data_IF_852364989342
#
_entry.id   IF_852364989342
#
_cell.length_a   1.000
_cell.length_b   1.000
_cell.length_c   1.000
_cell.angle_alpha   90.00
_cell.angle_beta   90.00
_cell.angle_gamma   90.00
#
_symmetry.space_group_name_H-M   'P 1'
#
loop_
_entity.id
_entity.type
_entity.pdbx_description
1 polymer ?
#
# COMPACT_ATOMS: atom_id res chain seq x y z
N UNK A 1 -26.37 -28.67 -3.07
CA UNK A 1 -25.08 -28.30 -4.44
C UNK A 1 -24.39 -27.45 -3.29
N UNK A 2 -24.00 -27.27 -1.90
CA UNK A 2 -23.53 -26.12 -1.66
C UNK A 2 -22.34 -25.39 -2.16
N UNK A 3 -22.33 -24.43 -2.77
CA UNK A 3 -21.23 -23.10 -3.56
C UNK A 3 -20.84 -22.95 -2.38
N UNK A 4 -19.57 -23.57 -1.76
CA UNK A 4 -18.21 -23.00 -1.15
C UNK A 4 -17.18 -22.03 -2.27
N UNK A 5 -17.97 -21.10 -2.28
CA UNK A 5 -17.23 -19.84 -2.47
C UNK A 5 -15.35 -20.22 -1.20
N UNK A 6 -15.13 -20.18 -1.36
CA UNK A 6 -13.52 -19.94 -0.55
C UNK A 6 -13.74 -18.45 -0.14
N UNK A 7 -14.35 -17.82 0.74
CA UNK A 7 -14.49 -16.49 1.39
C UNK A 7 -12.55 -16.49 1.84
N UNK A 8 -11.50 -16.27 1.27
CA UNK A 8 -10.31 -16.56 1.99
C UNK A 8 -10.69 -15.28 3.07
N UNK A 9 -10.61 -15.92 3.60
CA UNK A 9 -10.55 -14.78 5.53
C UNK A 9 -9.38 -13.88 5.13
N UNK A 10 -10.01 -12.88 5.78
CA UNK A 10 -8.80 -11.86 5.34
C UNK A 10 -7.44 -11.80 5.94
N UNK A 11 -7.45 -12.99 6.74
CA UNK A 11 -5.38 -13.23 7.52
C UNK A 11 -5.02 -13.79 5.97
N UNK A 12 -5.56 -14.48 5.17
CA UNK A 12 -5.13 -15.44 3.73
C UNK A 12 -5.03 -14.29 2.65
N UNK A 13 -5.88 -13.23 2.65
CA UNK A 13 -5.43 -12.39 1.60
C UNK A 13 -4.74 -11.39 2.09
N UNK A 14 -4.40 -11.08 3.01
CA UNK A 14 -3.13 -10.33 3.94
C UNK A 14 -1.68 -11.28 3.38
N UNK A 15 -1.99 -12.35 4.10
CA UNK A 15 -0.43 -13.23 3.41
C UNK A 15 -0.47 -13.23 2.42
N UNK A 16 -1.42 -13.80 1.19
CA UNK A 16 -1.37 -13.43 -0.15
C UNK A 16 -1.00 -12.25 -0.96
N UNK A 17 -1.14 -11.14 -0.39
CA UNK A 17 -1.11 -9.58 -1.15
C UNK A 17 0.74 -9.69 -0.94
N UNK A 18 0.75 -10.26 1.02
CA UNK A 18 2.33 -10.29 1.10
C UNK A 18 3.03 -11.15 0.49
N UNK A 19 3.07 -12.04 0.11
CA UNK A 19 3.66 -13.31 -0.80
C UNK A 19 3.96 -12.60 -2.08
N UNK A 20 2.75 -11.77 -2.91
CA UNK A 20 2.76 -11.68 -4.30
C UNK A 20 3.42 -10.18 -4.13
N UNK A 21 3.60 -9.33 -3.62
CA UNK A 21 4.62 -8.28 -3.61
C UNK A 21 6.07 -8.91 -3.59
N UNK A 22 6.44 -9.79 -2.14
CA UNK A 22 7.36 -10.06 -1.77
C UNK A 22 8.52 -11.11 -2.93
N UNK A 23 7.31 -11.48 -3.87
CA UNK A 23 8.11 -12.38 -5.02
C UNK A 23 8.01 -11.77 -6.41
N UNK A 24 7.49 -10.24 -6.64
CA UNK A 24 7.46 -9.37 -7.16
C UNK A 24 9.11 -9.27 -8.14
N UNK A 25 9.02 -9.57 -9.88
CA UNK A 25 10.57 -8.83 -9.68
C UNK A 25 10.47 -7.08 -10.08
N UNK A 26 10.56 -6.27 -8.78
CA UNK A 26 10.75 -5.33 -9.17
C UNK A 26 11.68 -4.40 -9.95
N UNK A 27 11.97 -3.26 -10.55
CA UNK A 27 13.23 -3.02 -10.88
C UNK A 27 13.88 -2.71 -9.74
N UNK A 28 15.36 -2.49 -9.67
CA UNK A 28 16.35 -2.52 -9.55
C UNK A 28 16.31 -1.01 -8.71
N UNK A 29 16.02 -0.34 -9.66
CA UNK A 29 15.67 0.93 -8.78
C UNK A 29 14.87 1.43 -8.17
N UNK A 30 14.03 0.80 -7.82
CA UNK A 30 13.12 0.91 -6.34
C UNK A 30 13.87 0.83 -5.35
N UNK A 31 14.56 0.18 -5.00
CA UNK A 31 15.06 -0.06 -4.08
C UNK A 31 16.80 0.48 -4.01
N UNK A 32 17.02 1.57 -4.09
CA UNK A 32 18.36 2.69 -3.76
C UNK A 32 19.62 1.61 -3.48
N UNK A 33 19.78 0.16 -2.73
CA UNK A 33 20.32 0.04 -1.91
C UNK A 33 21.62 -1.18 -2.84
N UNK A 34 22.76 -0.46 -3.03
CA UNK A 34 23.82 -1.44 -3.75
C UNK A 34 23.69 -2.94 -3.63
N UNK A 35 23.50 -3.77 -2.42
CA UNK A 35 23.81 -4.92 -1.77
C UNK A 35 22.25 -5.73 -2.12
N UNK A 36 22.29 -6.75 -2.56
CA UNK A 36 21.29 -7.76 -3.03
C UNK A 36 20.12 -8.42 -1.60
N UNK A 37 21.01 -8.22 -0.63
CA UNK A 37 20.34 -8.44 0.80
C UNK A 37 20.03 -7.22 1.32
N UNK A 38 20.21 -6.25 0.99
CA UNK A 38 19.73 -5.55 1.48
C UNK A 38 18.68 -4.74 0.75
N UNK A 39 18.43 -4.98 -0.49
CA UNK A 39 17.22 -4.92 -1.28
C UNK A 39 16.33 -5.98 -1.18
N UNK A 40 16.37 -7.06 -1.04
CA UNK A 40 15.94 -8.23 -0.52
C UNK A 40 14.86 -7.73 0.74
N UNK A 41 15.77 -7.06 1.84
CA UNK A 41 15.18 -6.57 3.01
C UNK A 41 14.37 -5.71 2.72
N UNK A 42 14.70 -4.51 1.79
CA UNK A 42 13.37 -3.10 1.81
C UNK A 42 12.81 -3.71 0.80
N UNK A 43 12.51 -4.56 -0.07
CA UNK A 43 10.80 -5.69 -0.69
C UNK A 43 10.27 -5.83 0.61
N UNK A 44 11.01 -6.91 1.21
CA UNK A 44 10.09 -7.69 2.37
C UNK A 44 9.19 -6.20 3.10
N UNK A 45 10.11 -5.15 3.69
CA UNK A 45 9.63 -4.00 4.49
C UNK A 45 8.55 -3.38 3.71
N UNK A 46 8.86 -3.17 2.61
CA UNK A 46 7.70 -2.45 1.30
C UNK A 46 6.55 -3.44 1.21
N UNK A 47 6.57 -5.17 1.08
CA UNK A 47 5.54 -5.60 1.07
C UNK A 47 4.78 -5.87 2.38
N UNK A 48 5.55 -5.88 3.55
CA UNK A 48 4.36 -5.88 4.64
C UNK A 48 3.74 -4.02 4.78
N UNK A 49 4.49 -2.75 4.34
CA UNK A 49 4.02 -2.20 4.20
C UNK A 49 2.46 -1.71 3.40
N UNK A 50 2.72 -2.51 1.96
CA UNK A 50 1.61 -2.43 1.29
C UNK A 50 0.49 -3.05 1.67
N UNK A 51 0.80 -4.17 2.02
CA UNK A 51 -0.23 -5.33 2.87
C UNK A 51 -1.10 -4.04 3.85
N UNK A 52 0.16 -3.84 4.61
CA UNK A 52 -1.28 -3.05 5.80
C UNK A 52 -1.84 -1.84 5.58
N UNK A 53 -1.10 -0.57 4.32
CA UNK A 53 -1.52 0.04 3.69
C UNK A 53 -2.99 -0.36 3.06
N UNK A 54 -2.78 -1.20 2.60
CA UNK A 54 -4.05 -1.78 1.46
C UNK A 54 -5.59 -2.27 2.31
N UNK A 55 -4.81 -2.71 3.32
CA UNK A 55 -5.86 -3.08 4.71
C UNK A 55 -6.59 -1.90 4.76
N UNK A 56 -5.79 -0.79 5.45
CA UNK A 56 -6.08 0.53 5.80
C UNK A 56 -7.12 1.54 4.72
N UNK A 57 -6.65 1.43 3.47
CA UNK A 57 -7.66 1.97 2.45
C UNK A 57 -8.64 1.24 2.66
N UNK A 58 -9.14 0.32 1.95
CA UNK A 58 -10.28 -0.64 1.74
C UNK A 58 -10.79 -0.38 3.16
N UNK A 59 -10.52 -0.30 4.26
CA UNK A 59 -11.53 -0.43 5.78
C UNK A 59 -11.98 0.95 5.48
N UNK A 60 -11.31 2.23 5.35
CA UNK A 60 -11.75 3.42 5.71
C UNK A 60 -12.84 4.05 4.62
N UNK A 61 -12.28 2.84 3.17
CA UNK A 61 -13.41 3.46 1.98
C UNK A 61 -14.71 3.03 2.14
N UNK A 62 -14.53 1.59 2.68
CA UNK A 62 -15.35 0.68 3.40
C UNK A 62 -16.36 1.89 4.40
N UNK A 63 -15.97 2.33 5.49
CA UNK A 63 -15.65 3.08 5.90
C UNK A 63 -16.68 4.24 5.38
N UNK A 64 -16.28 5.25 5.00
CA UNK A 64 -16.17 6.54 4.68
C UNK A 64 -17.74 6.40 3.68
N UNK A 65 -18.19 5.30 2.94
CA UNK A 65 -18.98 4.86 1.79
C UNK A 65 -20.02 4.17 2.04
N UNK A 66 -20.09 4.01 3.90
CA UNK A 66 -21.04 3.05 4.05
C UNK A 66 -21.06 1.69 3.67
N UNK A 67 -20.00 1.57 2.74
CA UNK A 67 -19.85 -0.34 2.36
C UNK A 67 -20.81 -0.26 0.98
N UNK A 68 -21.11 0.75 0.28
CA UNK A 68 -21.44 1.25 -1.03
C UNK A 68 -20.54 0.81 -2.08
N UNK A 69 -20.51 -0.64 -2.40
CA UNK A 69 -19.55 -1.05 -3.64
C UNK A 69 -19.69 0.04 -4.55
N UNK A 70 -20.42 0.32 -5.67
CA UNK A 70 -20.73 0.96 -6.66
C UNK A 70 -19.60 2.54 -6.83
N UNK A 71 -19.88 3.52 -5.52
CA UNK A 71 -18.92 4.16 -5.54
C UNK A 71 -17.90 3.60 -5.22
N UNK A 72 -17.73 3.07 -4.09
CA UNK A 72 -16.24 2.26 -3.81
C UNK A 72 -15.03 1.89 -5.20
N UNK A 73 -15.69 1.35 -6.33
CA UNK A 73 -15.16 0.92 -7.52
C UNK A 73 -14.92 2.27 -8.27
N UNK A 74 -15.63 2.99 -7.96
CA UNK A 74 -15.16 4.40 -9.00
C UNK A 74 -14.09 4.94 -8.16
N UNK A 75 -14.18 5.11 -6.60
CA UNK A 75 -13.24 5.89 -6.60
C UNK A 75 -11.59 5.19 -6.55
N UNK A 76 -11.78 3.73 -5.98
CA UNK A 76 -10.71 2.65 -5.91
C UNK A 76 -9.62 3.03 -7.06
N UNK A 77 -9.65 3.53 -8.22
CA UNK A 77 -8.61 3.99 -9.37
C UNK A 77 -7.56 5.36 -8.98
N UNK A 78 -8.31 6.14 -8.47
CA UNK A 78 -8.17 7.61 -8.01
C UNK A 78 -6.93 7.45 -6.74
N UNK A 79 -7.38 6.54 -5.89
CA UNK A 79 -6.99 6.32 -4.48
C UNK A 79 -6.14 5.35 -5.01
N UNK A 80 -5.62 4.34 -5.77
CA UNK A 80 -4.52 3.67 -5.97
C UNK A 80 -3.07 4.59 -6.56
N UNK A 81 -3.83 5.50 -7.99
CA UNK A 81 -2.79 6.45 -8.46
C UNK A 81 -2.14 7.02 -6.95
N UNK A 82 -2.78 8.14 -6.14
CA UNK A 82 -2.15 8.39 -5.38
C UNK A 82 -1.51 7.59 -4.44
N UNK A 83 -1.85 6.45 -4.12
CA UNK A 83 -1.14 5.83 -3.38
C UNK A 83 0.58 5.43 -3.92
N UNK A 84 -0.03 5.20 -5.34
CA UNK A 84 1.69 5.08 -5.95
C UNK A 84 2.35 6.20 -6.21
N UNK A 85 1.52 7.32 -6.38
CA UNK A 85 2.49 8.41 -6.32
C UNK A 85 3.24 9.01 -4.69
N UNK A 86 2.76 8.65 -3.77
CA UNK A 86 2.73 8.85 -2.52
C UNK A 86 4.16 7.77 -2.08
N UNK A 87 3.85 6.46 -2.57
CA UNK A 87 5.45 5.73 -2.41
C UNK A 87 6.74 6.25 -3.31
N UNK A 88 6.22 6.97 -4.67
CA UNK A 88 7.25 8.37 -4.90
C UNK A 88 7.89 9.52 -4.34
N UNK A 89 7.25 9.58 -3.33
CA UNK A 89 7.81 10.96 -2.74
C UNK A 89 6.57 11.94 -2.95
N UNK A 90 5.72 11.84 -3.88
CA UNK A 90 4.55 12.97 -4.21
C UNK A 90 3.47 12.72 -3.86
N UNK A 91 3.12 13.40 -2.54
CA UNK A 91 1.90 13.55 -2.04
C UNK A 91 0.83 14.67 -2.72
N UNK A 92 1.20 15.32 -3.35
CA UNK A 92 -0.01 16.04 -4.30
C UNK A 92 -1.28 15.85 -4.55
N UNK A 93 -1.83 14.43 -4.46
CA UNK A 93 -2.62 13.90 -5.03
C UNK A 93 -3.42 13.58 -3.65
N UNK A 94 -2.62 13.36 -2.49
CA UNK A 94 -3.29 12.45 -1.17
C UNK A 94 -4.26 12.85 -0.50
N UNK A 95 -4.17 14.47 -0.46
CA UNK A 95 -5.48 15.36 0.10
C UNK A 95 -6.70 15.48 -0.88
N UNK A 96 -6.62 14.68 -1.93
CA UNK A 96 -8.24 14.61 -2.63
C UNK A 96 -8.27 13.70 -2.78
N UNK A 97 -7.54 12.42 -2.67
CA UNK A 97 -7.64 11.12 -3.57
C UNK A 97 -7.32 10.12 -2.29
N UNK A 98 -6.24 10.11 -1.25
CA UNK A 98 -5.93 9.03 -0.84
C UNK A 98 -6.72 9.29 0.85
N UNK A 99 -7.37 8.16 1.24
CA UNK A 99 -8.02 7.63 2.34
C UNK A 99 -7.17 7.59 3.81
N UNK A 100 -5.94 7.19 3.45
CA UNK A 100 -5.04 6.81 4.77
C UNK A 100 -3.55 8.24 5.06
N UNK A 101 -3.65 9.09 3.85
CA UNK A 101 -2.95 9.93 3.82
C UNK A 101 -3.11 11.45 3.47
N UNK A 102 -2.99 12.30 4.35
CA UNK A 102 -3.30 13.58 4.32
C UNK A 102 -2.40 14.61 3.30
N UNK A 103 -0.82 14.13 3.06
CA UNK A 103 0.04 14.65 2.23
C UNK A 103 0.55 16.17 2.62
N UNK A 104 0.47 16.38 3.97
CA UNK A 104 1.24 17.39 4.86
C UNK A 104 2.66 16.66 5.63
N UNK A 105 3.47 17.86 6.07
CA UNK A 105 4.74 17.09 6.78
C UNK A 105 4.62 16.21 7.94
N UNK A 106 3.65 16.45 8.84
CA UNK A 106 3.51 15.78 10.32
C UNK A 106 2.41 14.61 9.41
N UNK A 107 1.54 14.44 8.21
CA UNK A 107 0.72 13.74 8.42
C UNK A 107 0.15 12.86 7.25
N UNK A 108 1.97 12.68 6.69
CA UNK A 108 1.93 11.90 5.41
C UNK A 108 2.05 10.26 5.46
N UNK A 109 1.97 9.37 4.52
CA UNK A 109 2.10 8.40 4.72
C UNK A 109 3.78 8.00 5.18
N UNK A 110 4.65 8.54 4.71
CA UNK A 110 6.09 8.18 5.40
C UNK A 110 6.06 8.45 6.77
N UNK A 111 5.85 9.25 7.53
CA UNK A 111 5.50 9.41 8.27
C UNK A 111 4.81 8.53 9.62
N UNK A 112 3.30 8.32 9.27
CA UNK A 112 2.45 7.36 9.72
C UNK A 112 3.09 5.73 9.63
N UNK A 113 3.31 4.75 8.59
CA UNK A 113 3.67 4.17 8.49
C UNK A 113 4.89 3.37 9.15
N UNK A 114 3.87 2.30 9.93
CA UNK A 114 5.03 1.68 10.85
C UNK A 114 6.02 0.65 10.16
N UNK A 115 5.97 0.40 9.11
CA UNK A 115 6.96 -0.23 8.61
C UNK A 115 7.98 0.53 7.59
N UNK A 116 7.85 1.65 7.15
CA UNK A 116 8.63 1.98 6.66
C UNK A 116 9.34 3.06 7.34
N UNK A 117 8.88 3.91 8.42
CA UNK A 117 9.24 4.98 9.58
C UNK A 117 10.10 3.84 10.18
N UNK A 118 9.97 2.92 10.83
CA UNK A 118 10.82 2.37 12.02
C UNK A 118 12.09 1.21 10.85
N UNK A 119 12.01 1.66 9.76
CA UNK A 119 13.09 1.43 9.08
C UNK A 119 13.72 2.23 8.24
N UNK A 120 13.73 3.82 8.58
CA UNK A 120 14.04 4.51 7.76
C UNK A 120 13.94 4.77 6.23
N UNK A 121 13.18 4.24 5.57
CA UNK A 121 12.96 4.49 4.32
C UNK A 121 12.14 5.73 3.99
N UNK A 122 11.98 6.48 3.30
CA UNK A 122 11.51 7.79 2.76
C UNK A 122 11.60 7.96 1.25
N UNK A 123 11.36 7.22 0.63
CA UNK A 123 10.90 6.77 -0.44
C UNK A 123 11.59 6.21 -1.39
N UNK A 124 10.29 5.79 -2.06
CA UNK A 124 10.61 4.49 -3.21
C UNK A 124 11.14 5.03 -4.85
N UNK A 125 11.61 4.41 -5.41
CA UNK A 125 11.82 5.02 -7.17
C UNK A 125 11.23 4.25 -7.73
N UNK A 126 9.83 4.96 -7.83
CA UNK A 126 8.68 4.24 -8.90
C UNK A 126 8.16 5.16 -9.89
N UNK A 127 9.40 4.20 -10.64
CA UNK A 127 9.68 4.57 -12.14
C UNK A 127 8.89 3.47 -13.13
#
# INVERSE_FOLDING_TARGET
>A
MWKVERLADPTHLGKAQFRKSNSTKFSESIFPCRIRLMRAHSQKIFSQDLKARSSLIFKDLMKLHNGNMDIISKRVSAVLDATVSCYSGDCSKCKQHSVVCSGGDSNNWWTRSMFLSANKVHGLQMT
#
